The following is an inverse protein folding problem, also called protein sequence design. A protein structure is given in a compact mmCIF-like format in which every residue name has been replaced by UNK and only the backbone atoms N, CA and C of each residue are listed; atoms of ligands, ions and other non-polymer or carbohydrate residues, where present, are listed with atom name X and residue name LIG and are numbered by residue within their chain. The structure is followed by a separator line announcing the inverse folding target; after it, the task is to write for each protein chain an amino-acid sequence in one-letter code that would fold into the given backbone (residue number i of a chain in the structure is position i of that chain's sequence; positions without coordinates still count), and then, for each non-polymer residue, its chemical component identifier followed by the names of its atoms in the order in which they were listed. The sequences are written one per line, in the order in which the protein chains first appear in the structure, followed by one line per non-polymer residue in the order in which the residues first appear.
data_IF_914078894630
#
_entry.id   IF_914078894630
#
_cell.length_a   1.000
_cell.length_b   1.000
_cell.length_c   1.000
_cell.angle_alpha   90.00
_cell.angle_beta   90.00
_cell.angle_gamma   90.00
#
_symmetry.space_group_name_H-M   'P 1'
#
loop_
_entity.id
_entity.type
_entity.pdbx_description
1 polymer ?
#
# COMPACT_ATOMS: atom_id res chain seq x y z
N UNK A 1 24.01 -3.88 -26.16
CA UNK A 1 23.54 -3.68 -24.86
C UNK A 1 24.45 -4.67 -23.94
N UNK A 2 25.37 -4.30 -23.20
CA UNK A 2 26.14 -5.71 -22.45
C UNK A 2 25.64 -5.99 -21.18
N UNK A 3 25.00 -7.22 -20.97
CA UNK A 3 24.59 -7.87 -19.96
C UNK A 3 25.75 -8.23 -19.61
N UNK A 4 25.65 -8.06 -17.98
CA UNK A 4 26.21 -8.66 -17.18
C UNK A 4 25.70 -9.29 -15.61
N UNK A 5 26.04 -10.95 -15.42
CA UNK A 5 25.02 -11.72 -14.85
C UNK A 5 25.26 -11.38 -13.32
N UNK A 6 23.73 -10.74 -13.24
CA UNK A 6 23.71 -10.52 -11.56
C UNK A 6 23.22 -8.99 -11.26
N UNK A 7 23.42 -8.16 -12.16
CA UNK A 7 23.31 -6.99 -12.48
C UNK A 7 22.43 -6.37 -13.32
N UNK A 8 21.60 -4.98 -13.01
CA UNK A 8 20.48 -4.81 -14.10
C UNK A 8 21.34 -3.42 -14.32
N UNK A 9 20.84 -2.98 -15.61
CA UNK A 9 21.84 -1.58 -15.69
C UNK A 9 20.24 -0.65 -16.54
N UNK A 10 19.85 0.71 -15.54
CA UNK A 10 19.01 1.46 -15.67
C UNK A 10 19.90 2.67 -16.10
N UNK A 11 19.36 2.86 -17.22
CA UNK A 11 19.64 4.32 -18.57
C UNK A 11 19.12 5.42 -17.91
N UNK A 12 19.90 6.30 -17.87
CA UNK A 12 19.93 7.44 -17.16
C UNK A 12 19.78 7.84 -16.41
N UNK A 13 19.69 7.09 -15.16
CA UNK A 13 19.30 7.06 -13.83
C UNK A 13 20.71 7.50 -13.36
N UNK A 14 20.79 7.75 -11.80
CA UNK A 14 21.62 7.48 -10.81
C UNK A 14 20.45 7.37 -9.28
N UNK A 15 21.33 6.79 -8.58
CA UNK A 15 20.82 7.17 -7.11
C UNK A 15 21.71 7.57 -6.05
N UNK A 16 21.19 9.20 -5.89
CA UNK A 16 22.32 9.77 -4.87
C UNK A 16 22.72 9.44 -4.02
N UNK A 17 23.50 9.52 -3.47
CA UNK A 17 25.08 9.35 -2.21
C UNK A 17 25.23 8.31 -1.78
N UNK A 18 25.20 7.53 -0.37
CA UNK A 18 26.12 6.46 -0.17
C UNK A 18 27.14 5.91 -1.12
N UNK A 19 27.97 6.76 -1.30
CA UNK A 19 29.22 6.35 -2.32
C UNK A 19 30.32 6.02 -1.86
N UNK A 20 30.84 4.94 -1.97
CA UNK A 20 31.89 3.94 -1.14
C UNK A 20 33.21 4.71 -1.73
N UNK A 21 33.50 5.16 -2.77
CA UNK A 21 34.38 5.33 -3.77
C UNK A 21 34.33 5.64 -5.31
N UNK A 22 35.26 6.22 -6.11
CA UNK A 22 35.05 6.88 -7.44
C UNK A 22 36.23 5.95 -7.69
N UNK A 23 35.80 4.79 -8.47
CA UNK A 23 37.08 4.27 -9.25
C UNK A 23 37.29 4.88 -10.72
N UNK A 24 37.62 6.58 -10.88
CA UNK A 24 38.21 7.07 -12.36
C UNK A 24 38.75 6.53 -13.29
N UNK A 25 39.65 5.20 -13.46
CA UNK A 25 40.33 4.14 -13.83
C UNK A 25 39.66 3.50 -15.10
N UNK A 26 38.32 2.89 -14.08
CA UNK A 26 37.01 1.93 -14.67
C UNK A 26 36.13 2.93 -15.02
N UNK A 27 35.89 4.12 -15.36
CA UNK A 27 34.91 4.64 -15.80
C UNK A 27 34.55 4.25 -17.12
N UNK A 28 33.08 3.96 -17.33
CA UNK A 28 32.95 3.64 -18.49
C UNK A 28 32.96 1.76 -19.17
N UNK A 29 33.91 1.48 -18.45
CA UNK A 29 33.75 0.02 -18.05
C UNK A 29 32.75 -1.08 -17.03
N UNK A 30 31.89 -0.97 -17.46
CA UNK A 30 30.89 -2.18 -16.54
C UNK A 30 31.45 -3.23 -15.91
N UNK A 31 31.78 -3.87 -16.84
CA UNK A 31 32.76 -5.39 -16.51
C UNK A 31 33.28 -5.77 -15.31
N UNK A 32 34.25 -4.37 -15.48
CA UNK A 32 35.49 -4.34 -14.78
C UNK A 32 34.83 -3.56 -13.17
N UNK A 33 34.14 -2.88 -13.39
CA UNK A 33 33.23 -2.04 -12.07
C UNK A 33 32.90 -3.69 -11.45
N UNK A 34 31.97 -4.08 -12.05
CA UNK A 34 31.13 -5.18 -11.42
C UNK A 34 32.05 -6.14 -10.84
N UNK A 35 33.04 -6.49 -11.26
CA UNK A 35 33.87 -7.62 -10.75
C UNK A 35 34.51 -7.13 -9.79
N UNK A 36 34.70 -5.28 -9.63
CA UNK A 36 35.28 -5.02 -8.42
C UNK A 36 34.44 -4.96 -7.26
N UNK A 37 33.07 -4.42 -7.74
CA UNK A 37 32.02 -4.87 -6.26
C UNK A 37 31.70 -6.35 -5.99
N UNK A 38 31.62 -7.04 -7.06
CA UNK A 38 31.75 -8.56 -6.62
C UNK A 38 33.26 -9.23 -5.53
N UNK A 39 33.92 -8.26 -6.07
CA UNK A 39 35.33 -8.99 -5.10
C UNK A 39 35.85 -7.79 -3.75
N UNK A 40 35.32 -6.48 -3.67
CA UNK A 40 35.70 -6.36 -2.43
C UNK A 40 34.71 -6.12 -1.20
N UNK A 41 33.26 -7.04 -1.54
CA UNK A 41 32.44 -7.67 -0.56
C UNK A 41 33.00 -8.04 0.69
N UNK A 42 34.42 -9.21 0.69
CA UNK A 42 34.76 -9.55 1.67
C UNK A 42 35.54 -8.84 2.54
N UNK A 43 35.81 -7.39 2.37
CA UNK A 43 36.73 -6.75 3.48
C UNK A 43 36.07 -4.74 3.58
N UNK A 44 34.93 -4.50 2.92
CA UNK A 44 34.59 -3.10 3.27
C UNK A 44 33.23 -2.98 2.40
N UNK A 45 31.93 -2.23 3.11
CA UNK A 45 30.74 -2.27 2.93
C UNK A 45 30.32 -2.90 1.28
N UNK A 46 29.35 -3.55 1.32
CA UNK A 46 28.56 -4.44 0.27
C UNK A 46 28.06 -3.72 -0.73
N UNK A 47 29.24 -3.44 -1.82
CA UNK A 47 28.52 -2.81 -3.13
C UNK A 47 27.56 -3.28 -3.65
N UNK A 48 26.23 -2.37 -3.78
CA UNK A 48 24.90 -2.89 -4.60
C UNK A 48 25.11 -1.95 -5.64
N UNK A 49 25.80 -0.96 -5.81
CA UNK A 49 25.10 -0.46 -7.32
C UNK A 49 26.24 0.36 -7.80
N UNK A 50 26.95 0.68 -9.06
CA UNK A 50 27.58 1.54 -9.50
C UNK A 50 27.12 2.49 -10.49
N UNK A 51 27.42 3.45 -10.78
CA UNK A 51 27.17 4.30 -11.85
C UNK A 51 28.55 4.19 -13.29
N UNK A 52 27.67 5.17 -14.46
CA UNK A 52 28.83 4.74 -15.40
C UNK A 52 30.36 5.63 -15.25
N UNK A 53 30.18 6.70 -14.45
CA UNK A 53 31.72 7.47 -14.07
C UNK A 53 31.95 7.03 -12.79
N UNK A 54 31.87 5.52 -12.63
CA UNK A 54 32.64 5.08 -12.02
C UNK A 54 32.56 5.00 -10.00
N UNK A 55 31.15 5.55 -9.54
CA UNK A 55 31.14 5.98 -8.31
C UNK A 55 30.54 4.40 -8.04
N UNK A 56 31.03 3.80 -6.85
CA UNK A 56 30.42 2.98 -6.40
C UNK A 56 29.72 2.74 -5.36
N UNK A 57 28.77 1.83 -4.83
CA UNK A 57 27.54 2.57 -3.63
C UNK A 57 27.29 1.32 -3.12
N UNK A 58 27.28 1.80 -1.57
CA UNK A 58 26.63 0.23 -0.05
C UNK A 58 25.14 0.39 0.06
N UNK A 59 24.35 1.41 -0.82
CA UNK A 59 22.77 1.31 -0.61
C UNK A 59 22.25 2.18 -1.57
N UNK A 60 21.14 1.41 -2.05
CA UNK A 60 20.07 2.27 -2.78
C UNK A 60 19.36 3.24 -1.88
N UNK A 61 19.37 4.65 -2.48
CA UNK A 61 18.03 5.44 -2.06
C UNK A 61 16.53 5.08 -2.75
N UNK A 62 15.20 4.80 -2.29
CA UNK A 62 14.39 4.82 -2.57
C UNK A 62 14.17 5.47 -3.90
N UNK A 63 13.54 4.21 -5.44
CA UNK A 63 13.56 4.80 -6.45
C UNK A 63 13.05 6.16 -7.13
N UNK A 64 12.15 6.29 -6.18
CA UNK A 64 11.11 8.02 -6.22
C UNK A 64 12.77 9.26 -6.42
N UNK A 65 13.58 8.88 -5.49
CA UNK A 65 14.62 9.55 -5.44
C UNK A 65 15.49 9.87 -6.53
N UNK A 66 15.57 8.55 -7.23
CA UNK A 66 16.46 8.58 -8.58
C UNK A 66 16.67 9.78 -9.31
N UNK A 67 17.84 10.22 -9.66
CA UNK A 67 17.95 11.09 -9.98
C UNK A 67 18.40 10.59 -12.04
N UNK A 68 17.42 11.65 -12.79
CA UNK A 68 17.99 11.55 -14.25
C UNK A 68 18.97 12.54 -14.53
N UNK A 69 20.32 11.97 -14.54
CA UNK A 69 21.63 12.64 -14.35
C UNK A 69 22.40 12.22 -15.63
N UNK A 70 21.82 11.66 -16.74
CA UNK A 70 22.64 11.29 -18.48
C UNK A 70 21.69 11.37 -19.10
N UNK A 71 22.36 11.77 -20.22
CA UNK A 71 21.79 12.89 -21.58
C UNK A 71 21.62 11.30 -21.67
N UNK A 72 23.07 10.52 -22.20
CA UNK A 72 23.59 9.20 -23.14
C UNK A 72 22.64 8.02 -22.80
N UNK A 73 21.67 7.32 -23.38
CA UNK A 73 21.06 6.08 -23.28
C UNK A 73 22.23 4.78 -22.88
N UNK A 74 23.99 5.17 -23.43
CA UNK A 74 24.70 3.80 -22.95
C UNK A 74 25.37 4.37 -21.12
N UNK A 75 24.55 5.41 -20.79
CA UNK A 75 25.04 5.58 -19.01
C UNK A 75 23.88 5.85 -18.40
N UNK A 76 24.28 5.53 -17.17
CA UNK A 76 23.55 4.90 -15.98
C UNK A 76 24.06 4.13 -14.87
N UNK A 77 23.01 3.65 -14.21
CA UNK A 77 23.48 2.84 -12.94
C UNK A 77 23.03 1.24 -13.20
N UNK A 78 24.17 0.48 -12.97
CA UNK A 78 23.84 -0.91 -12.52
C UNK A 78 23.93 -1.41 -11.13
N UNK A 79 22.65 -2.30 -10.83
CA UNK A 79 22.55 -2.27 -9.96
C UNK A 79 22.65 -3.67 -10.03
N UNK A 80 22.89 -4.41 -8.64
CA UNK A 80 23.09 -5.63 -8.26
C UNK A 80 21.14 -6.38 -8.27
N UNK A 81 20.94 -7.04 -8.66
CA UNK A 81 20.05 -7.84 -8.88
C UNK A 81 18.95 -7.87 -7.58
N UNK A 82 19.59 -8.36 -6.43
CA UNK A 82 19.18 -8.89 -5.37
C UNK A 82 18.93 -7.58 -4.85
N UNK A 83 19.49 -6.54 -4.68
CA UNK A 83 19.59 -4.98 -4.32
C UNK A 83 18.53 -4.25 -4.89
N UNK A 84 18.09 -4.42 -5.62
CA UNK A 84 17.15 -3.96 -6.48
C UNK A 84 15.97 -4.62 -6.17
N UNK A 85 15.51 -5.98 -6.22
CA UNK A 85 15.09 -6.73 -5.57
C UNK A 85 14.38 -6.17 -4.28
N UNK A 86 15.47 -5.89 -3.35
CA UNK A 86 14.94 -5.85 -1.49
C UNK A 86 13.93 -4.44 -1.82
N UNK A 87 14.39 -3.22 -2.95
CA UNK A 87 13.69 -2.26 -2.59
C UNK A 87 12.13 -2.67 -3.23
N UNK A 88 11.85 -3.58 -3.70
CA UNK A 88 10.27 -3.97 -4.03
C UNK A 88 9.65 -4.90 -2.68
N UNK A 89 10.23 -4.38 -1.78
CA UNK A 89 9.90 -5.66 -0.36
C UNK A 89 9.86 -4.23 0.48
N UNK A 90 8.54 -4.45 1.69
CA UNK A 90 8.72 -3.79 2.80
C UNK A 90 8.88 -4.78 4.16
N UNK A 91 9.51 -4.42 4.83
CA UNK A 91 9.48 -5.27 6.36
C UNK A 91 8.55 -4.59 7.29
N UNK A 92 7.26 -5.34 7.67
CA UNK A 92 6.44 -5.74 8.76
C UNK A 92 7.14 -5.98 9.62
N UNK A 93 7.68 -5.57 10.95
CA UNK A 93 7.82 -6.05 12.00
C UNK A 93 7.22 -6.56 13.05
N UNK A 94 7.56 -7.53 13.26
CA UNK A 94 6.70 -8.43 14.71
C UNK A 94 5.50 -8.93 14.16
N UNK A 95 4.78 -8.59 13.18
CA UNK A 95 3.61 -8.80 12.29
C UNK A 95 3.70 -10.13 11.36
N UNK A 96 2.60 -10.96 11.29
CA UNK A 96 2.59 -11.35 10.50
C UNK A 96 0.78 -12.05 10.04
N UNK A 97 0.80 -12.10 8.52
CA UNK A 97 -0.41 -12.50 7.82
C UNK A 97 -0.97 -13.93 7.98
N UNK A 98 -2.23 -14.24 8.57
CA UNK A 98 -2.31 -15.42 8.84
C UNK A 98 -3.09 -16.12 7.56
N UNK A 99 -2.51 -17.47 7.37
CA UNK A 99 -3.22 -18.42 6.26
C UNK A 99 -2.64 -17.54 5.18
N UNK A 100 -3.10 -18.51 3.60
CA UNK A 100 -2.83 -18.61 2.27
C UNK A 100 -0.82 -18.41 2.01
N UNK A 101 -0.70 -19.58 3.04
CA UNK A 101 0.57 -20.12 3.12
C UNK A 101 1.12 -21.20 1.10
N UNK A 102 1.85 -20.82 0.72
CA UNK A 102 2.03 -21.62 -0.56
C UNK A 102 3.27 -22.95 0.42
N UNK A 103 4.00 -22.86 0.85
CA UNK A 103 4.71 -23.24 2.01
C UNK A 103 5.94 -23.05 2.89
N UNK A 104 6.12 -23.66 3.63
CA UNK A 104 7.04 -23.45 4.61
C UNK A 104 8.52 -23.74 3.70
N UNK A 105 10.00 -22.97 3.80
CA UNK A 105 11.08 -23.53 3.72
C UNK A 105 11.72 -23.25 4.65
N UNK A 106 12.11 -24.03 5.94
CA UNK A 106 12.80 -23.86 6.81
C UNK A 106 14.10 -23.65 6.74
N UNK A 107 14.88 -24.61 5.93
CA UNK A 107 16.13 -24.46 5.77
C UNK A 107 16.43 -22.72 4.98
N UNK A 108 15.70 -21.98 5.25
CA UNK A 108 16.09 -20.30 4.75
C UNK A 108 15.36 -19.74 5.77
N UNK A 109 14.47 -20.20 7.37
CA UNK A 109 13.94 -19.15 8.38
C UNK A 109 15.39 -18.09 8.77
N UNK A 110 15.08 -16.98 9.06
CA UNK A 110 15.92 -16.36 9.33
C UNK A 110 16.79 -15.69 8.80
N UNK A 111 17.06 -15.89 7.20
CA UNK A 111 18.00 -15.31 5.89
C UNK A 111 16.78 -14.62 4.96
N UNK A 112 16.20 -13.74 5.07
CA UNK A 112 15.59 -13.09 4.18
C UNK A 112 16.08 -12.25 2.97
N UNK A 113 17.86 -12.25 3.01
CA UNK A 113 18.10 -12.33 1.58
C UNK A 113 17.87 -13.33 0.27
N UNK A 114 17.93 -14.68 1.40
CA UNK A 114 18.32 -15.92 0.37
C UNK A 114 16.74 -15.75 -0.01
N UNK A 115 15.78 -15.99 1.36
CA UNK A 115 14.24 -15.99 1.29
C UNK A 115 13.66 -14.93 -0.01
N UNK A 116 13.97 -14.08 -0.42
CA UNK A 116 13.86 -12.62 -0.77
C UNK A 116 14.15 -13.57 -2.84
N UNK A 117 15.56 -14.05 -2.54
CA UNK A 117 16.11 -14.53 -4.00
C UNK A 117 15.36 -15.87 -4.56
N UNK A 118 15.09 -16.88 -3.41
CA UNK A 118 14.29 -17.91 -3.94
C UNK A 118 12.70 -17.51 -4.55
N UNK A 119 12.23 -16.59 -3.70
CA UNK A 119 10.77 -15.97 -4.19
C UNK A 119 10.61 -15.23 -5.26
N UNK A 120 12.09 -14.53 -5.59
CA UNK A 120 11.43 -14.06 -7.11
C UNK A 120 12.09 -15.17 -8.19
N UNK A 121 13.11 -16.21 -7.86
CA UNK A 121 13.27 -16.99 -8.49
C UNK A 121 12.30 -18.11 -9.21
N UNK A 122 11.69 -18.60 -8.12
CA UNK A 122 10.84 -20.08 -8.19
C UNK A 122 9.61 -19.71 -7.80
N UNK A 123 8.99 -19.10 -7.30
CA UNK A 123 8.04 -18.55 -6.98
C UNK A 123 7.54 -17.46 -7.05
N UNK A 124 6.79 -17.16 -8.58
CA UNK A 124 6.19 -15.63 -9.16
C UNK A 124 5.01 -14.92 -8.34
N UNK A 125 4.16 -16.01 -7.89
CA UNK A 125 3.12 -15.96 -7.41
C UNK A 125 3.29 -14.94 -6.03
N UNK A 126 4.34 -15.31 -5.35
CA UNK A 126 4.75 -15.36 -3.90
C UNK A 126 4.28 -13.39 -4.00
N UNK A 127 3.81 -13.16 -2.48
CA UNK A 127 3.60 -11.83 -2.10
C UNK A 127 4.13 -11.28 -1.05
N UNK A 128 4.42 -11.94 -0.49
CA UNK A 128 4.64 -12.04 0.96
C UNK A 128 5.91 -13.31 1.92
N UNK A 129 6.65 -13.32 2.44
CA UNK A 129 6.90 -14.53 3.52
C UNK A 129 7.49 -13.75 5.09
N UNK A 130 7.39 -14.72 5.89
CA UNK A 130 7.96 -14.08 6.86
C UNK A 130 9.09 -14.95 7.27
N UNK A 131 9.69 -14.37 8.72
CA UNK A 131 11.32 -14.99 8.59
C UNK A 131 11.03 -16.20 9.30
N UNK A 132 10.50 -16.81 9.94
CA UNK A 132 9.99 -18.34 9.94
C UNK A 132 10.51 -19.43 8.64
N UNK A 133 10.09 -18.77 7.34
CA UNK A 133 10.45 -19.50 6.14
C UNK A 133 9.13 -19.82 5.70
N UNK A 134 7.95 -18.97 6.11
CA UNK A 134 6.61 -19.22 5.37
C UNK A 134 6.29 -18.20 4.12
N UNK A 135 5.95 -18.69 3.13
CA UNK A 135 6.05 -18.27 1.90
C UNK A 135 4.25 -18.13 1.91
N UNK A 136 4.00 -16.82 1.13
CA UNK A 136 2.55 -16.80 1.13
C UNK A 136 1.77 -16.29 -0.57
N UNK A 137 0.86 -16.23 -1.08
CA UNK A 137 0.36 -15.91 -2.18
C UNK A 137 -0.65 -14.82 -2.09
N UNK A 138 -1.02 -13.98 -0.89
CA UNK A 138 -1.54 -13.40 -0.94
C UNK A 138 -1.29 -12.73 1.11
N UNK A 139 -1.65 -11.90 1.34
CA UNK A 139 -2.09 -11.19 2.30
C UNK A 139 -3.25 -10.45 2.50
N UNK A 140 -3.78 -11.14 3.90
CA UNK A 140 -4.79 -10.50 4.57
C UNK A 140 -5.31 -8.82 5.09
N UNK A 141 -6.36 -8.47 4.87
CA UNK A 141 -6.54 -7.32 5.86
C UNK A 141 -5.39 -7.18 6.95
N UNK A 142 -5.03 -5.84 6.97
CA UNK A 142 -3.92 -5.54 8.26
C UNK A 142 -4.36 -5.72 9.34
N UNK A 143 -6.35 -5.38 9.29
CA UNK A 143 -7.06 -6.10 10.89
C UNK A 143 -6.42 -7.49 11.14
N UNK A 144 -6.41 -8.48 10.23
CA UNK A 144 -6.44 -9.25 10.88
C UNK A 144 -5.44 -10.13 11.12
N UNK A 145 -4.00 -9.24 10.62
CA UNK A 145 -2.99 -9.25 11.01
C UNK A 145 -2.56 -9.56 12.25
N UNK A 146 -1.82 -10.77 13.33
CA UNK A 146 -1.87 -10.68 14.69
C UNK A 146 0.00 -10.82 14.65
N UNK A 147 0.22 -10.00 15.97
CA UNK A 147 1.69 -9.83 16.48
C UNK A 147 1.95 -11.20 16.86
N UNK A 148 3.01 -11.69 16.11
CA UNK A 148 3.66 -13.10 16.94
C UNK A 148 5.57 -12.89 17.19
N UNK A 149 5.85 -12.12 17.49
CA UNK A 149 6.99 -11.42 17.75
C UNK A 149 7.04 -9.70 18.64
N UNK A 150 7.92 -9.89 19.24
CA UNK A 150 8.36 -8.61 20.07
C UNK A 150 10.24 -8.27 19.39
N UNK A 151 10.61 -8.93 18.59
CA UNK A 151 11.87 -8.79 18.24
C UNK A 151 11.89 -7.89 17.03
N UNK A 152 13.05 -6.84 16.95
CA UNK A 152 12.78 -6.09 15.89
C UNK A 152 13.52 -7.09 15.03
N UNK A 153 14.12 -7.97 14.55
CA UNK A 153 14.56 -8.88 13.22
C UNK A 153 13.44 -9.61 12.84
N UNK A 154 12.58 -10.12 13.78
CA UNK A 154 11.18 -11.06 13.68
C UNK A 154 10.32 -10.26 12.76
N UNK A 155 9.30 -11.06 11.79
CA UNK A 155 8.22 -10.29 11.22
C UNK A 155 8.00 -10.56 9.78
N UNK A 156 7.42 -9.59 9.13
CA UNK A 156 7.28 -10.63 7.67
C UNK A 156 7.52 -9.61 6.19
N UNK A 157 8.48 -9.90 5.35
CA UNK A 157 8.40 -8.91 4.42
C UNK A 157 7.69 -9.09 3.19
N UNK A 158 6.89 -8.20 2.92
CA UNK A 158 5.57 -8.00 1.96
C UNK A 158 6.13 -7.09 0.70
N UNK A 159 5.76 -7.84 -0.45
CA UNK A 159 6.22 -6.77 -1.96
C UNK A 159 5.28 -5.93 -1.60
N UNK A 160 5.50 -4.38 -1.85
CA UNK A 160 4.83 -3.34 -2.04
C UNK A 160 3.58 -3.42 -2.39
N UNK A 161 3.59 -3.89 -4.06
CA UNK A 161 2.81 -4.00 -4.48
C UNK A 161 1.23 -4.23 -4.02
N UNK A 162 1.22 -5.46 -3.06
CA UNK A 162 0.28 -6.38 -2.34
C UNK A 162 0.19 -5.26 -0.98
N UNK A 163 0.99 -4.70 -0.51
CA UNK A 163 0.61 -3.40 0.44
C UNK A 163 -0.41 -2.43 -0.08
N UNK A 164 0.19 -2.22 -1.26
CA UNK A 164 -0.37 -1.32 -1.89
C UNK A 164 -1.98 -1.73 -2.61
N UNK A 165 -2.34 -2.79 -2.88
CA UNK A 165 -3.23 -3.36 -3.45
C UNK A 165 -4.41 -3.70 -2.22
N UNK A 166 -3.82 -3.36 -0.52
CA UNK A 166 -4.96 -4.03 0.55
C UNK A 166 -5.44 -2.17 0.62
N UNK A 167 -4.32 -1.30 0.38
CA UNK A 167 -4.45 0.19 0.00
C UNK A 167 -6.18 0.86 -0.84
N UNK A 168 -5.54 0.18 -2.10
CA UNK A 168 -6.24 0.58 -3.25
C UNK A 168 -7.43 -0.64 -3.82
N UNK A 169 -8.72 0.01 -3.75
CA UNK A 169 -9.68 -1.25 -4.10
C UNK A 169 -9.95 -0.34 -6.14
N UNK A 170 -10.01 -1.64 -6.73
CA UNK A 170 -10.62 -1.13 -8.56
C UNK A 170 -11.83 -0.98 -8.33
N UNK A 171 -12.63 -0.14 -8.95
CA UNK A 171 -14.15 0.01 -8.99
C UNK A 171 -13.91 -0.11 -10.56
N UNK A 172 -14.21 -1.11 -11.53
CA UNK A 172 -14.47 -1.35 -13.15
C UNK A 172 -15.35 -0.15 -13.45
N UNK A 173 -15.85 0.26 -14.69
CA UNK A 173 -16.44 1.06 -15.26
C UNK A 173 -16.88 2.35 -14.50
N UNK A 174 -16.86 2.45 -13.55
CA UNK A 174 -17.45 3.76 -13.06
C UNK A 174 -16.49 5.06 -12.91
N UNK A 175 -16.59 6.09 -12.14
CA UNK A 175 -16.01 7.40 -12.35
C UNK A 175 -16.79 7.60 -11.07
N UNK A 176 -16.20 9.03 -10.55
CA UNK A 176 -16.78 10.38 -9.50
C UNK A 176 -16.39 11.30 -10.11
N UNK A 177 -17.45 11.92 -10.50
CA UNK A 177 -17.25 13.62 -11.37
C UNK A 177 -16.70 14.35 -10.40
N UNK A 178 -15.69 15.02 -10.97
CA UNK A 178 -14.78 16.13 -10.12
C UNK A 178 -14.32 15.72 -9.51
N UNK A 179 -13.38 17.01 -8.26
CA UNK A 179 -12.56 17.30 -6.72
C UNK A 179 -11.26 16.43 -8.02
N UNK A 180 -10.77 17.01 -9.02
CA UNK A 180 -9.37 16.59 -9.36
C UNK A 180 -8.41 17.65 -8.82
N UNK A 181 -7.79 16.80 -8.80
CA UNK A 181 -5.97 17.57 -8.35
C UNK A 181 -5.29 17.80 -9.35
N UNK A 182 -5.09 16.68 -10.28
CA UNK A 182 -4.51 16.72 -11.63
C UNK A 182 -4.50 15.69 -12.15
N UNK A 183 -3.88 15.88 -13.30
CA UNK A 183 -3.90 15.08 -14.70
C UNK A 183 -2.90 13.81 -14.62
N UNK A 184 -2.67 12.83 -14.91
CA UNK A 184 -0.91 12.32 -15.00
C UNK A 184 -1.26 11.02 -15.94
N UNK A 185 -0.76 11.59 -17.15
CA UNK A 185 -0.43 10.91 -18.27
C UNK A 185 0.56 9.48 -17.48
N UNK A 186 0.42 8.72 -18.43
CA UNK A 186 1.34 7.22 -18.43
C UNK A 186 0.30 6.24 -18.27
N UNK A 187 1.32 5.14 -17.54
CA UNK A 187 0.64 3.78 -17.00
C UNK A 187 0.16 3.83 -15.66
N UNK A 188 -0.81 2.98 -15.63
CA UNK A 188 -1.61 2.31 -14.10
C UNK A 188 -0.18 2.66 -13.07
N UNK A 189 1.05 1.97 -13.36
CA UNK A 189 1.75 1.80 -12.39
C UNK A 189 2.51 3.60 -11.85
N UNK A 190 2.75 4.48 -12.91
CA UNK A 190 3.00 5.88 -12.88
C UNK A 190 1.97 6.82 -12.09
N UNK A 191 0.77 6.20 -12.62
CA UNK A 191 -0.42 7.18 -11.80
C UNK A 191 -0.48 6.73 -10.62
N UNK A 192 -0.45 5.30 -10.08
CA UNK A 192 -0.72 5.06 -8.45
C UNK A 192 0.77 5.36 -7.94
N UNK A 193 1.29 5.42 -8.44
CA UNK A 193 3.36 6.31 -8.05
C UNK A 193 2.98 7.75 -7.55
N UNK A 194 1.90 8.62 -8.35
CA UNK A 194 1.97 9.80 -8.18
C UNK A 194 0.71 9.59 -7.22
N UNK A 195 -0.47 8.98 -6.85
CA UNK A 195 -2.01 8.42 -5.85
C UNK A 195 -0.75 8.47 -4.91
N UNK A 196 0.01 8.13 -4.07
CA UNK A 196 0.93 7.48 -3.28
C UNK A 196 1.46 8.31 -2.99
N UNK A 197 2.50 9.23 -3.85
CA UNK A 197 3.07 10.59 -3.57
C UNK A 197 2.19 11.88 -2.45
N UNK A 198 1.20 11.88 -3.39
CA UNK A 198 0.06 12.97 -2.52
C UNK A 198 -0.46 12.62 -1.42
N UNK A 199 -0.36 11.00 -0.98
CA UNK A 199 -0.73 11.07 0.28
C UNK A 199 -2.02 10.65 0.74
N UNK A 200 -2.32 11.72 1.45
CA UNK A 200 -4.38 11.94 2.07
C UNK A 200 -4.55 12.98 1.21
N UNK A 201 -4.14 13.63 0.50
CA UNK A 201 -4.25 14.50 -0.81
C UNK A 201 -5.40 13.83 -1.41
N UNK A 202 -4.58 12.20 -2.26
CA UNK A 202 -5.31 11.74 -3.60
C UNK A 202 -6.18 10.95 -1.73
N UNK A 203 -7.38 10.62 -2.89
CA UNK A 203 -7.88 9.59 -2.06
C UNK A 203 -9.15 8.20 -3.44
N UNK A 204 -8.62 8.96 -4.45
CA UNK A 204 -8.77 8.38 -5.76
C UNK A 204 -8.49 8.71 -7.29
N UNK A 205 -8.36 7.66 -7.82
CA UNK A 205 -7.66 7.88 -9.17
C UNK A 205 -8.25 6.75 -10.60
N UNK A 206 -8.77 7.70 -11.45
CA UNK A 206 -9.05 6.83 -12.44
C UNK A 206 -8.01 6.15 -13.90
N UNK A 207 -8.37 5.19 -14.49
CA UNK A 207 -7.48 5.10 -15.11
C UNK A 207 -7.43 5.90 -16.45
N UNK A 208 -7.92 6.74 -16.79
CA UNK A 208 -7.75 8.31 -17.52
C UNK A 208 -6.90 8.99 -16.69
N UNK A 209 -6.17 8.69 -15.67
CA UNK A 209 -4.92 9.76 -15.20
C UNK A 209 -5.46 11.13 -14.06
N UNK A 210 -7.13 10.95 -13.80
CA UNK A 210 -7.59 11.78 -12.80
C UNK A 210 -7.13 11.60 -11.54
N UNK A 211 -6.57 12.46 -10.77
CA UNK A 211 -6.19 12.32 -9.36
C UNK A 211 -7.14 13.05 -8.47
N UNK A 212 -7.92 12.41 -7.50
CA UNK A 212 -9.05 12.56 -7.12
C UNK A 212 -8.93 13.41 -5.23
N UNK A 213 -9.14 14.23 -4.93
CA UNK A 213 -9.22 14.75 -3.06
C UNK A 213 -10.63 14.48 -2.67
N UNK A 214 -11.66 14.07 -2.85
CA UNK A 214 -12.70 13.46 -3.05
C UNK A 214 -13.28 13.24 -3.33
N UNK A 215 -14.21 12.11 -3.23
CA UNK A 215 -15.31 11.16 -4.38
C UNK A 215 -16.78 11.73 -3.79
N UNK A 216 -17.84 11.72 -4.92
CA UNK A 216 -18.95 12.29 -4.37
C UNK A 216 -19.68 10.62 -3.91
N UNK A 217 -20.89 10.58 -3.03
CA UNK A 217 -21.55 9.71 -2.83
C UNK A 217 -22.08 8.86 -3.88
N UNK A 218 -21.40 7.51 -3.45
CA UNK A 218 -21.94 5.73 -4.58
C UNK A 218 -22.77 6.49 -5.27
N UNK A 219 -24.02 7.04 -5.26
CA UNK A 219 -25.44 6.65 -5.98
C UNK A 219 -24.81 7.84 -6.73
N UNK A 220 -24.18 8.76 -7.00
CA UNK A 220 -23.46 10.07 -7.99
C UNK A 220 -22.81 9.61 -8.07
N UNK A 221 -22.13 8.18 -8.51
CA UNK A 221 -21.11 7.97 -9.31
C UNK A 221 -22.02 7.20 -10.63
N UNK A 222 -20.65 7.73 -12.10
CA UNK A 222 -21.66 7.21 -13.20
C UNK A 222 -21.05 6.25 -14.14
N UNK A 223 -21.68 5.45 -15.00
CA UNK A 223 -21.23 4.56 -15.76
C UNK A 223 -19.69 5.50 -16.45
N UNK A 224 -18.50 5.58 -16.29
CA UNK A 224 -17.74 6.05 -17.53
C UNK A 224 -17.32 5.95 -18.59
N UNK A 225 -16.95 4.08 -18.87
CA UNK A 225 -16.68 3.35 -19.60
C UNK A 225 -17.41 1.80 -19.79
N UNK A 226 -17.40 0.83 -21.17
CA UNK A 226 -17.85 -0.39 -21.18
C UNK A 226 -16.62 -1.51 -21.04
N UNK A 227 -15.74 -0.42 -20.83
CA UNK A 227 -13.87 -1.62 -21.35
C UNK A 227 -13.55 -1.76 -18.82
N UNK A 228 -13.75 -3.20 -18.61
CA UNK A 228 -13.74 -3.24 -17.49
C UNK A 228 -12.23 -3.48 -16.92
N UNK A 229 -11.92 -2.97 -18.04
CA UNK A 229 -10.10 -2.82 -16.95
C UNK A 229 -9.73 -1.29 -17.51
N UNK A 230 -10.84 -0.41 -16.96
CA UNK A 230 -11.05 0.85 -16.95
C UNK A 230 -12.00 1.48 -15.76
N UNK A 231 -11.68 2.06 -15.37
CA UNK A 231 -12.22 2.62 -13.80
C UNK A 231 -11.73 3.47 -12.71
N UNK A 232 -12.48 3.45 -11.58
CA UNK A 232 -11.62 4.14 -10.22
C UNK A 232 -11.14 3.34 -9.51
N UNK A 233 -10.12 3.22 -9.25
CA UNK A 233 -8.91 3.21 -8.03
C UNK A 233 -8.99 3.91 -6.91
N UNK A 234 -9.78 3.32 -5.45
CA UNK A 234 -10.29 4.47 -4.31
C UNK A 234 -9.73 3.15 -3.30
N UNK A 235 -9.10 4.47 -2.23
CA UNK A 235 -8.58 4.09 -1.26
C UNK A 235 -9.76 3.12 -0.37
N UNK A 236 -9.45 2.00 0.17
CA UNK A 236 -10.57 1.28 0.77
C UNK A 236 -10.86 1.72 1.95
N UNK A 237 -10.15 2.85 2.94
CA UNK A 237 -10.89 3.59 3.67
C UNK A 237 -12.10 4.45 3.54
N UNK A 238 -11.87 5.11 2.06
CA UNK A 238 -12.77 6.18 1.49
C UNK A 238 -14.15 5.00 0.88
N UNK A 239 -13.69 4.27 0.05
CA UNK A 239 -14.97 3.36 0.01
C UNK A 239 -15.83 2.97 1.01
N UNK A 240 -15.11 2.29 1.96
CA UNK A 240 -15.69 1.63 3.09
C UNK A 240 -16.45 2.56 3.52
N UNK A 241 -16.10 4.25 4.03
CA UNK A 241 -16.61 5.20 4.33
C UNK A 241 -18.03 5.83 3.85
N UNK A 242 -17.90 5.40 1.89
CA UNK A 242 -19.10 6.16 1.23
C UNK A 242 -20.72 5.24 1.67
N UNK A 243 -20.41 4.30 2.40
CA UNK A 243 -21.53 3.57 2.52
C UNK A 243 -22.27 4.21 3.75
N UNK A 244 -21.63 5.00 4.33
CA UNK A 244 -21.99 6.16 5.71
C UNK A 244 -22.10 7.13 5.32
N UNK A 245 -23.31 7.57 6.29
CA UNK A 245 -23.33 9.23 7.24
C UNK A 245 -22.65 9.22 8.77
N UNK A 246 -22.48 10.18 8.74
CA UNK A 246 -21.90 10.57 10.51
C UNK A 246 -22.85 12.08 10.87
N UNK A 247 -22.78 11.49 11.80
CA UNK A 247 -24.03 12.61 12.75
C UNK A 247 -23.71 13.32 14.05
N UNK A 248 -22.69 14.43 14.09
CA UNK A 248 -22.38 14.68 14.89
C UNK A 248 -23.05 14.77 16.47
N UNK A 249 -22.08 14.82 17.69
CA UNK A 249 -22.84 14.57 18.80
C UNK A 249 -24.12 13.67 19.63
N UNK A 250 -24.61 13.21 18.45
CA UNK A 250 -25.54 12.25 18.85
C UNK A 250 -24.98 10.78 18.69
N UNK A 251 -26.20 10.22 19.25
CA UNK A 251 -26.53 8.59 19.39
C UNK A 251 -27.60 7.97 19.54
N UNK A 252 -27.92 7.13 18.80
CA UNK A 252 -29.32 6.28 18.83
C UNK A 252 -29.48 5.47 19.59
N UNK A 253 -30.17 5.72 21.34
CA UNK A 253 -30.36 4.53 22.13
C UNK A 253 -30.32 3.20 21.61
N UNK A 254 -30.14 2.45 22.47
CA UNK A 254 -30.41 0.86 22.45
C UNK A 254 -29.79 0.55 21.05
N UNK A 255 -30.56 -1.23 20.84
CA UNK A 255 -30.20 -1.84 19.68
C UNK A 255 -28.70 -1.98 19.46
N UNK A 256 -27.63 -2.00 20.69
CA UNK A 256 -26.13 -2.25 20.31
C UNK A 256 -26.27 -3.82 20.63
N UNK A 257 -25.58 -4.46 20.14
CA UNK A 257 -25.19 -6.10 19.73
C UNK A 257 -23.69 -6.18 20.08
N UNK A 258 -23.07 -5.16 19.68
CA UNK A 258 -21.52 -5.33 20.30
C UNK A 258 -20.90 -3.89 20.36
N UNK A 259 -19.99 -4.06 21.79
CA UNK A 259 -18.79 -2.97 21.81
C UNK A 259 -17.50 -3.57 21.26
N UNK A 260 -17.12 -2.77 20.71
CA UNK A 260 -15.46 -3.10 20.15
C UNK A 260 -14.46 -1.43 20.42
N UNK A 261 -14.70 -1.78 22.07
CA UNK A 261 -13.79 -0.33 22.91
C UNK A 261 -12.64 -0.03 22.40
N UNK A 262 -12.10 -1.24 22.38
CA UNK A 262 -10.74 -1.19 21.20
C UNK A 262 -10.71 -0.34 20.24
N UNK A 263 -11.47 -0.32 19.64
CA UNK A 263 -11.51 1.07 18.43
C UNK A 263 -12.30 1.84 18.73
N UNK A 264 -12.56 2.52 19.87
CA UNK A 264 -13.65 3.86 20.38
C UNK A 264 -12.24 5.12 19.68
N UNK A 265 -13.07 6.05 19.12
CA UNK A 265 -13.04 6.94 18.83
C UNK A 265 -11.87 6.61 16.95
N UNK A 266 -11.52 5.27 16.71
CA UNK A 266 -11.00 4.98 15.70
C UNK A 266 -12.38 4.64 14.49
N UNK A 267 -12.70 5.00 13.92
CA UNK A 267 -13.63 5.20 13.14
C UNK A 267 -13.65 4.24 11.87
N UNK A 268 -12.24 4.31 11.69
CA UNK A 268 -11.50 3.21 10.17
C UNK A 268 -11.39 2.06 10.54
N UNK A 269 -11.00 1.93 11.76
CA UNK A 269 -10.63 0.20 12.41
C UNK A 269 -12.39 -0.24 12.27
N UNK A 270 -13.25 0.43 12.63
CA UNK A 270 -14.51 -0.39 13.69
C UNK A 270 -15.29 -0.07 11.89
N UNK A 271 -15.31 0.87 11.01
CA UNK A 271 -16.03 0.43 9.88
C UNK A 271 -15.28 -0.55 8.82
N UNK A 272 -14.13 -0.88 9.05
CA UNK A 272 -13.57 -2.20 8.06
C UNK A 272 -14.18 -3.72 9.38
N UNK A 273 -13.85 -3.45 10.49
CA UNK A 273 -14.33 -4.98 10.98
C UNK A 273 -15.98 -4.63 10.69
N UNK A 274 -16.47 -3.70 10.92
CA UNK A 274 -17.88 -4.01 10.26
C UNK A 274 -18.27 -5.17 8.86
N UNK A 275 -17.74 -3.56 8.08
CA UNK A 275 -17.70 -4.54 6.43
C UNK A 275 -17.34 -5.73 6.26
N UNK A 276 -16.18 -5.87 7.14
CA UNK A 276 -15.65 -7.65 6.73
C UNK A 276 -16.60 -8.34 7.44
N UNK A 277 -17.02 -8.50 9.22
CA UNK A 277 -17.35 -9.32 9.79
C UNK A 277 -19.22 -9.26 9.99
N UNK A 278 -19.70 -7.85 9.95
CA UNK A 278 -20.68 -7.63 10.46
C UNK A 278 -21.37 -6.69 9.38
N UNK A 279 -21.61 -7.35 8.15
CA UNK A 279 -21.92 -6.56 7.27
C UNK A 279 -23.63 -6.01 6.90
N UNK A 280 -24.81 -6.67 8.15
CA UNK A 280 -25.94 -6.36 8.51
C UNK A 280 -25.92 -4.97 9.58
N UNK A 281 -24.80 -4.72 10.60
CA UNK A 281 -24.72 -3.81 11.18
C UNK A 281 -25.39 -2.43 10.41
N UNK A 282 -26.71 -1.67 10.96
CA UNK A 282 -27.40 -0.93 10.68
C UNK A 282 -26.46 0.63 11.21
N UNK A 283 -25.40 0.66 12.27
CA UNK A 283 -25.06 2.09 12.67
C UNK A 283 -24.06 1.86 13.49
N UNK A 284 -23.31 2.53 14.07
CA UNK A 284 -22.10 2.34 15.34
C UNK A 284 -21.75 3.94 15.34
N UNK A 285 -21.25 3.90 17.47
CA UNK A 285 -21.13 5.39 17.55
C UNK A 285 -19.65 5.38 17.68
N UNK A 286 -18.83 6.32 18.06
CA UNK A 286 -17.38 6.66 17.93
C UNK A 286 -16.78 6.11 19.42
N UNK A 287 -18.26 5.44 20.67
CA UNK A 287 -17.40 4.70 21.52
C UNK A 287 -17.78 3.32 21.45
N UNK A 288 -17.47 2.70 19.84
CA UNK A 288 -17.09 1.94 19.59
C UNK A 288 -18.67 0.54 19.84
N UNK A 289 -19.79 0.93 20.00
CA UNK A 289 -21.17 0.42 19.60
C UNK A 289 -21.39 0.40 18.73
N UNK A 290 -22.14 -0.94 18.03
CA UNK A 290 -22.40 -1.38 16.91
C UNK A 290 -24.17 -1.70 16.98
N UNK A 291 -24.99 -1.31 16.20
CA UNK A 291 -26.38 -1.47 16.07
C UNK A 291 -27.11 -2.09 15.29
N UNK A 292 -27.68 -2.71 15.62
CA UNK A 292 -28.65 -3.53 14.51
C UNK A 292 -29.58 -2.85 14.29
N UNK A 293 -29.76 -1.60 14.76
CA UNK A 293 -31.33 -1.12 14.14
C UNK A 293 -30.62 0.65 14.68
N UNK A 294 -31.84 1.41 13.89
CA UNK A 294 -31.78 2.86 14.36
C UNK A 294 -32.91 3.62 14.51
N UNK A 295 -33.01 3.97 15.54
CA UNK A 295 -34.29 4.72 15.89
C UNK A 295 -34.49 5.81 14.83
N UNK A 296 -35.91 6.03 15.17
CA UNK A 296 -36.20 7.51 14.64
C UNK A 296 -35.42 8.73 14.88
N UNK A 297 -35.10 9.53 13.93
CA UNK A 297 -34.00 10.73 14.45
C UNK A 297 -34.49 11.88 15.59
N UNK A 298 -35.84 11.71 15.80
CA UNK A 298 -36.58 12.37 16.93
C UNK A 298 -36.59 11.48 18.56
N UNK A 299 -36.06 10.44 18.12
CA UNK A 299 -35.18 9.65 19.67
C UNK A 299 -34.20 9.76 19.93
N UNK A 300 -32.93 10.52 18.88
CA UNK A 300 -31.56 10.47 19.42
C UNK A 300 -31.16 11.43 20.32
N UNK A 301 -30.54 11.14 21.06
CA UNK A 301 -29.87 11.44 22.12
C UNK A 301 -28.54 12.33 21.97
N UNK A 302 -28.62 13.59 22.48
CA UNK A 302 -26.97 14.17 22.63
C UNK A 302 -26.31 13.76 23.38
N UNK A 303 -25.50 13.29 23.26
CA UNK A 303 -24.08 12.51 23.82
C UNK A 303 -22.89 13.33 24.00
N UNK A 304 -22.43 13.73 23.39
CA UNK A 304 -21.02 14.58 23.47
C UNK A 304 -21.02 16.02 22.61
N UNK A 305 -20.11 16.76 23.44
CA UNK A 305 -19.53 18.09 22.79
C UNK A 305 -18.60 18.43 21.57
N UNK A 306 -18.30 16.62 21.68
CA UNK A 306 -17.13 17.04 20.40
C UNK A 306 -17.88 16.60 19.08
N UNK A 307 -17.17 17.35 18.13
CA UNK A 307 -17.89 17.14 16.61
C UNK A 307 -17.22 16.15 15.67
N UNK A 308 -16.11 16.11 16.44
CA UNK A 308 -15.71 14.34 15.65
C UNK A 308 -16.24 12.91 16.66
N UNK A 309 -17.06 13.18 17.31
CA UNK A 309 -18.07 11.78 18.03
C UNK A 309 -18.83 12.59 17.88
N UNK A 310 -19.98 11.28 17.60
CA UNK A 310 -21.37 10.84 17.56
C UNK A 310 -21.61 9.59 16.50
N UNK A 311 -23.12 9.10 15.92
CA UNK A 311 -23.12 8.43 15.26
C UNK A 311 -23.09 8.10 13.61
N UNK A 312 -22.27 6.75 13.15
CA UNK A 312 -22.14 6.98 12.07
C UNK A 312 -23.68 5.56 11.65
N UNK A 313 -24.23 6.48 10.86
CA UNK A 313 -25.26 5.33 9.99
C UNK A 313 -25.34 4.97 8.96
N UNK A 314 -25.44 4.07 7.89
CA UNK A 314 -25.68 3.34 6.45
C UNK A 314 -26.88 4.73 5.97
N UNK A 315 -26.12 4.52 4.81
CA UNK A 315 -26.76 5.61 3.88
C UNK A 315 -28.02 5.19 3.41
N UNK A 316 -28.02 3.70 3.00
CA UNK A 316 -29.45 3.54 2.79
C UNK A 316 -30.77 3.49 3.75
N UNK A 317 -30.23 3.53 5.32
CA UNK A 317 -31.35 3.77 6.31
C UNK A 317 -31.72 4.88 6.55
N UNK A 318 -30.29 6.13 6.35
CA UNK A 318 -30.93 7.15 6.11
C UNK A 318 -31.84 7.68 5.13
N UNK A 319 -31.64 7.05 3.64
CA UNK A 319 -32.36 7.22 2.76
C UNK A 319 -33.91 6.67 3.02
N UNK A 320 -34.05 5.66 3.42
CA UNK A 320 -35.32 5.35 3.95
C UNK A 320 -36.19 6.14 5.14
N UNK A 321 -35.54 6.48 6.04
CA UNK A 321 -35.93 7.53 6.85
C UNK A 321 -36.31 8.60 6.40
N UNK A 322 -35.69 9.22 5.78
CA UNK A 322 -36.36 10.72 4.72
C UNK A 322 -37.32 10.04 4.03
N UNK A 323 -37.45 9.08 3.07
CA UNK A 323 -38.60 8.90 2.31
C UNK A 323 -40.30 8.76 3.17
N UNK A 324 -39.89 8.07 4.50
CA UNK A 324 -41.16 8.08 5.68
C UNK A 324 -41.29 9.36 6.03
N UNK A 325 -40.86 10.58 5.56
CA UNK A 325 -41.41 11.84 6.05
C UNK A 325 -41.76 12.75 4.90
N UNK A 326 -41.49 12.21 4.13
CA UNK A 326 -42.32 13.00 2.29
C UNK A 326 -43.99 12.44 2.26
#
# INVERSE_FOLDING_TARGET
MVTIPGWVFIRHFDSPGNDIQQVVVLKGNPEALANLASTQGRRQEKCVAFNTDGWMKSALVPREKWRRVYADSKQGLWVRSDALEALEWEFVKGFDSPGNDIRCVEDLAGNPSQLMHYVNCDIPECVAFNTNGWIKHSIRPKIEWYKFSDSASEGMWVKKTALDSLEWVFVPFFDSDGNDISRVAGTPAERRAVAVSLREKCVAYNTNGWMKHTLLPRDKWYKWTDNEREGLYVKRSVLERLGWEFFPYVDSPGNDFKCLSKWADDSSSLLRYINEREPTCAAFNTAGYLKMAVLPKDQWVHVTTSPFRGLWVRRRIVQQQQQQQQ
#
